data_IF_903629347855
#
_entry.id   IF_903629347855
#
_cell.length_a   1.000
_cell.length_b   1.000
_cell.length_c   1.000
_cell.angle_alpha   90.00
_cell.angle_beta   90.00
_cell.angle_gamma   90.00
#
_symmetry.space_group_name_H-M   'P 1'
#
loop_
_entity.id
_entity.type
_entity.pdbx_description
1 polymer ?
#
# COMPACT_ATOMS: atom_id res chain seq x y z
N UNK A 1 11.49 -8.63 12.04
CA UNK A 1 13.07 -8.50 12.16
C UNK A 1 14.15 -9.66 12.37
N UNK A 2 14.95 -9.85 11.40
CA UNK A 2 15.55 -10.92 12.35
C UNK A 2 15.95 -12.11 11.55
N UNK A 3 14.78 -13.11 11.21
CA UNK A 3 14.76 -14.20 10.43
C UNK A 3 15.11 -13.99 8.42
N UNK A 4 15.80 -14.40 8.09
CA UNK A 4 15.80 -14.55 6.64
C UNK A 4 14.70 -14.89 6.02
N UNK A 5 13.60 -15.82 6.35
CA UNK A 5 11.90 -15.59 5.62
C UNK A 5 11.07 -14.57 5.91
N UNK A 6 11.48 -13.90 6.45
CA UNK A 6 10.61 -12.99 7.10
C UNK A 6 9.87 -11.90 6.09
N UNK A 7 11.13 -11.01 5.35
CA UNK A 7 11.07 -10.42 4.02
C UNK A 7 9.86 -11.46 2.78
N UNK A 8 10.30 -12.70 2.44
CA UNK A 8 9.34 -13.56 1.58
C UNK A 8 8.07 -13.56 2.55
N UNK A 9 7.86 -13.63 3.87
CA UNK A 9 6.29 -14.01 4.05
C UNK A 9 5.70 -12.74 3.89
N UNK A 10 6.01 -11.47 4.33
CA UNK A 10 5.80 -9.98 4.18
C UNK A 10 5.18 -10.14 2.97
N UNK A 11 6.15 -10.56 1.79
CA UNK A 11 6.15 -9.74 0.35
C UNK A 11 4.01 -11.10 -0.14
N UNK A 12 4.69 -11.85 0.48
CA UNK A 12 3.65 -13.26 0.43
C UNK A 12 2.06 -12.73 1.05
N UNK A 13 2.17 -12.47 2.02
CA UNK A 13 1.24 -11.67 2.88
C UNK A 13 0.64 -10.17 1.97
N UNK A 14 0.98 -9.35 1.81
CA UNK A 14 0.94 -7.81 1.02
C UNK A 14 0.33 -8.49 -0.06
N UNK A 15 1.20 -9.39 -1.41
CA UNK A 15 0.61 -9.19 -2.60
C UNK A 15 -0.61 -10.29 -2.12
N UNK A 16 -1.24 -11.37 -1.41
CA UNK A 16 -2.38 -11.73 -1.09
C UNK A 16 -3.71 -10.48 -0.74
N UNK A 17 -3.17 -9.47 -0.14
CA UNK A 17 -3.85 -8.44 0.43
C UNK A 17 -4.07 -7.51 -1.09
N UNK A 18 -2.99 -6.72 -1.77
CA UNK A 18 -3.45 -6.61 -3.01
C UNK A 18 -4.16 -7.26 -4.22
N UNK A 19 -4.19 -8.22 -3.99
CA UNK A 19 -5.01 -9.00 -4.92
C UNK A 19 -5.82 -9.51 -5.15
N UNK A 20 -6.56 -8.86 -3.64
CA UNK A 20 -7.87 -9.99 -2.91
C UNK A 20 -8.61 -8.76 -2.56
N UNK A 21 -8.72 -8.07 -1.28
CA UNK A 21 -9.09 -6.62 -0.69
C UNK A 21 -8.83 -5.61 -1.64
N UNK A 22 -7.66 -5.46 -1.98
CA UNK A 22 -7.41 -4.43 -2.52
C UNK A 22 -7.45 -4.06 -4.19
N UNK A 23 -8.16 -5.65 -4.53
CA UNK A 23 -7.57 -5.89 -6.42
C UNK A 23 -8.38 -4.94 -7.41
N UNK A 24 -9.60 -4.10 -6.49
CA UNK A 24 -10.39 -2.72 -7.77
C UNK A 24 -9.54 -1.74 -7.24
N UNK A 25 -9.24 -1.15 -6.14
CA UNK A 25 -8.47 -0.05 -5.61
C UNK A 25 -6.90 -0.28 -6.45
N UNK A 26 -6.25 -1.07 -6.20
CA UNK A 26 -4.79 -1.03 -7.12
C UNK A 26 -5.10 -1.42 -8.77
N UNK A 27 -6.10 -1.67 -9.02
CA UNK A 27 -6.17 -1.74 -10.45
C UNK A 27 -6.70 -0.41 -11.23
N UNK A 28 -7.16 0.56 -10.32
CA UNK A 28 -7.51 1.58 -10.52
C UNK A 28 -6.54 2.60 -10.56
N UNK A 29 -5.42 2.52 -9.41
CA UNK A 29 -4.42 3.61 -9.37
C UNK A 29 -3.20 3.23 -10.79
N UNK A 30 -3.06 4.42 -11.20
CA UNK A 30 -2.44 4.23 -12.65
C UNK A 30 -0.71 3.87 -12.38
N UNK A 31 -0.26 4.05 -11.27
CA UNK A 31 1.05 3.23 -11.00
C UNK A 31 0.89 2.91 -9.18
N UNK A 32 1.52 1.65 -9.01
CA UNK A 32 1.73 1.46 -7.72
C UNK A 32 3.56 0.75 -7.64
N UNK A 33 4.35 1.44 -6.34
CA UNK A 33 5.40 0.50 -6.43
C UNK A 33 5.24 0.13 -5.26
N UNK A 34 5.76 -1.48 -4.85
CA UNK A 34 5.77 -2.13 -3.93
C UNK A 34 7.06 -2.75 -3.57
N UNK A 35 8.27 -2.10 -2.12
CA UNK A 35 9.48 -2.75 -2.13
C UNK A 35 9.10 -3.27 -0.60
N UNK A 36 9.04 -4.56 -0.31
CA UNK A 36 8.56 -5.49 0.52
C UNK A 36 7.30 -5.12 1.00
N UNK A 37 7.55 -4.17 2.37
CA UNK A 37 6.52 -3.58 3.28
C UNK A 37 5.79 -2.15 3.12
N UNK A 38 6.83 -1.26 1.95
CA UNK A 38 6.28 0.20 1.87
C UNK A 38 5.56 -0.17 0.37
N UNK A 39 4.65 1.00 0.16
CA UNK A 39 4.07 0.85 -0.90
C UNK A 39 4.01 2.20 -1.10
N UNK A 40 4.46 2.79 -2.90
CA UNK A 40 4.04 3.92 -3.08
C UNK A 40 3.63 4.18 -4.40
N UNK A 41 2.34 5.24 -4.14
CA UNK A 41 1.75 5.64 -5.51
C UNK A 41 1.71 6.98 -6.09
N UNK A 42 1.50 7.07 -6.86
CA UNK A 42 1.13 9.11 -7.73
C UNK A 42 -0.13 8.67 -7.75
N UNK A 43 -0.85 9.86 -7.38
CA UNK A 43 -2.16 10.38 -7.44
C UNK A 43 -2.35 11.03 -8.44
N UNK A 44 -3.33 11.38 -9.15
CA UNK A 44 -3.50 12.72 -10.05
C UNK A 44 -4.49 13.44 -8.92
N UNK A 45 -4.90 14.73 -9.19
CA UNK A 45 -5.26 15.85 -8.01
C UNK A 45 -6.79 15.46 -7.89
N UNK A 46 -7.19 14.98 -8.99
CA UNK A 46 -9.12 14.58 -9.00
C UNK A 46 -9.18 13.24 -7.94
N UNK A 47 -8.07 12.75 -7.61
CA UNK A 47 -8.10 11.19 -7.01
C UNK A 47 -8.70 11.63 -5.27
N UNK A 48 -9.58 11.56 -4.70
CA UNK A 48 -10.19 11.42 -3.27
C UNK A 48 -8.76 10.53 -2.61
N UNK A 49 -8.11 11.37 -2.39
CA UNK A 49 -6.90 10.78 -1.23
C UNK A 49 -7.54 9.96 0.39
N UNK A 50 -8.60 10.66 0.32
CA UNK A 50 -8.73 10.62 2.00
C UNK A 50 -9.86 9.42 2.22
N UNK A 51 -10.45 9.08 0.78
CA UNK A 51 -11.07 7.91 0.42
C UNK A 51 -10.38 6.52 0.37
N UNK A 52 -8.56 7.00 -0.16
CA UNK A 52 -7.84 5.52 -0.99
C UNK A 52 -7.49 5.41 0.42
N UNK A 53 -7.02 6.30 1.49
CA UNK A 53 -6.43 6.48 2.99
C UNK A 53 -7.22 5.24 3.74
N UNK A 54 -8.74 5.53 3.94
CA UNK A 54 -9.55 4.96 4.08
C UNK A 54 -9.81 3.46 3.63
N UNK A 55 -9.81 2.73 2.77
CA UNK A 55 -9.39 1.55 2.26
C UNK A 55 -8.41 1.36 2.83
N UNK A 56 -7.52 1.90 2.86
CA UNK A 56 -6.40 1.06 3.19
C UNK A 56 -5.97 0.57 4.35
N UNK A 57 -6.32 1.53 4.98
CA UNK A 57 -6.19 1.56 6.26
C UNK A 57 -6.85 0.65 7.30
N UNK A 58 -8.28 0.52 6.67
CA UNK A 58 -9.11 -0.23 6.82
C UNK A 58 -9.18 -1.93 6.38
N UNK A 59 -8.47 -2.43 5.38
CA UNK A 59 -8.46 -3.50 4.52
C UNK A 59 -8.16 -4.75 5.33
N UNK A 60 -7.64 -4.56 6.41
CA UNK A 60 -7.01 -6.22 7.01
C UNK A 60 -7.32 -5.69 8.13
N UNK A 61 -7.47 -6.32 9.25
CA UNK A 61 -7.20 -6.17 10.78
C UNK A 61 -6.01 -6.44 11.64
N UNK A 62 -5.17 -7.40 10.96
CA UNK A 62 -4.06 -7.25 11.61
C UNK A 62 -3.17 -6.82 10.25
N UNK A 63 -2.91 -5.54 9.76
CA UNK A 63 -2.21 -4.73 9.11
C UNK A 63 -2.88 -3.33 9.22
N UNK A 64 -1.54 -2.37 10.00
CA UNK A 64 -2.68 -1.06 9.50
C UNK A 64 -1.44 0.02 8.94
N UNK A 65 -1.81 -0.01 7.58
CA UNK A 65 -1.46 1.29 6.53
C UNK A 65 -1.01 2.89 7.14
N UNK A 66 -0.23 3.13 6.98
CA UNK A 66 0.36 4.84 7.23
C UNK A 66 1.05 5.52 5.88
N UNK A 67 -0.14 6.42 5.59
CA UNK A 67 0.29 7.43 4.51
C UNK A 67 0.92 8.28 4.58
N UNK A 68 2.05 9.12 3.93
CA UNK A 68 3.16 10.03 4.08
C UNK A 68 2.92 10.76 2.48
N UNK A 69 2.70 12.67 2.75
CA UNK A 69 2.88 12.79 1.34
C UNK A 69 4.22 13.57 1.11
N UNK A 70 4.56 13.35 -0.13
CA UNK A 70 5.93 14.16 -0.19
C UNK A 70 5.47 15.11 -0.75
N UNK A 71 6.50 15.82 0.15
CA UNK A 71 6.74 17.38 0.11
C UNK A 71 8.33 17.29 -0.28
N UNK A 72 8.24 18.42 -1.02
CA UNK A 72 9.96 19.20 -1.19
C UNK A 72 10.70 18.31 -1.54
N UNK A 73 10.45 17.21 -2.48
CA UNK A 73 11.14 15.87 -2.35
C UNK A 73 11.64 15.11 -1.52
N UNK A 74 11.07 14.91 -0.23
CA UNK A 74 11.15 14.44 1.04
C UNK A 74 9.83 13.49 1.34
N UNK A 75 9.56 12.13 1.85
CA UNK A 75 8.99 11.23 2.21
C UNK A 75 8.82 11.21 3.71
#
# INVERSE_FOLDING_TARGET
>A
MGSPLSPLLADIFLAKVENRPLKSTVSQLPTIYRYIDDTSTVLEKEYDKGNLRNIFINVHSSINFKSEDEQKNSI
#
